data_IF_852247382107
#
_entry.id   IF_852247382107
#
_cell.length_a   1.000
_cell.length_b   1.000
_cell.length_c   1.000
_cell.angle_alpha   90.00
_cell.angle_beta   90.00
_cell.angle_gamma   90.00
#
_symmetry.space_group_name_H-M   'P 1'
#
loop_
_entity.id
_entity.type
_entity.pdbx_description
1 polymer ?
#
# COMPACT_ATOMS: atom_id res chain seq x y z
N UNK A 1 -14.08 11.97 -18.31
CA UNK A 1 -14.16 12.66 -17.17
C UNK A 1 -12.73 13.98 -17.16
N UNK A 2 -12.92 14.67 -16.08
CA UNK A 2 -11.69 15.88 -16.16
C UNK A 2 -11.55 15.71 -14.33
N UNK A 3 -10.89 14.83 -14.24
CA UNK A 3 -10.57 14.69 -12.92
C UNK A 3 -9.15 15.65 -12.15
N UNK A 4 -9.44 16.53 -11.35
CA UNK A 4 -8.64 17.04 -10.48
C UNK A 4 -8.03 15.82 -9.29
N UNK A 5 -6.89 15.03 -9.32
CA UNK A 5 -6.20 14.43 -8.21
C UNK A 5 -5.51 15.65 -7.25
N UNK A 6 -5.40 15.46 -6.08
CA UNK A 6 -4.99 16.08 -5.10
C UNK A 6 -4.02 15.58 -3.95
N UNK A 7 -2.97 15.75 -4.17
CA UNK A 7 -1.82 14.58 -3.02
C UNK A 7 -0.81 15.40 -2.19
N UNK A 8 -0.06 15.33 -1.77
CA UNK A 8 1.43 15.85 -0.57
C UNK A 8 2.61 14.62 -1.09
N UNK A 9 1.37 13.32 -1.34
CA UNK A 9 3.18 11.77 -1.79
C UNK A 9 2.14 11.92 -3.44
N UNK A 10 3.55 11.81 -4.17
CA UNK A 10 3.55 11.15 -5.60
C UNK A 10 5.06 10.77 -6.07
N UNK A 11 5.18 9.76 -7.16
CA UNK A 11 6.32 9.53 -7.41
C UNK A 11 6.97 11.29 -8.09
N UNK A 12 8.60 11.23 -7.68
CA UNK A 12 9.21 9.96 -7.78
C UNK A 12 9.41 9.64 -5.74
N UNK A 13 8.80 10.08 -4.87
CA UNK A 13 8.20 9.51 -3.82
C UNK A 13 8.27 8.03 -3.84
N UNK A 14 9.09 7.36 -2.76
CA UNK A 14 8.76 5.84 -3.10
C UNK A 14 7.80 5.18 -1.93
N UNK A 15 6.75 5.29 -1.83
CA UNK A 15 6.03 4.66 -0.84
C UNK A 15 4.42 4.07 -1.51
N UNK A 16 3.73 3.55 -0.57
CA UNK A 16 2.98 2.43 -0.98
C UNK A 16 1.27 3.36 -1.43
N UNK A 17 1.46 4.64 -1.12
CA UNK A 17 0.08 5.89 -1.81
C UNK A 17 0.76 6.47 -3.27
N UNK A 18 2.37 6.95 -3.29
CA UNK A 18 2.40 7.41 -4.27
C UNK A 18 2.70 6.46 -6.14
N UNK A 19 2.45 5.50 -5.16
CA UNK A 19 3.04 4.14 -6.62
C UNK A 19 1.22 3.77 -6.83
N UNK A 20 0.21 3.73 -5.57
CA UNK A 20 -1.08 3.42 -6.30
C UNK A 20 -1.87 4.71 -6.75
N UNK A 21 -1.36 5.63 -6.23
CA UNK A 21 -2.00 7.49 -7.26
C UNK A 21 -1.59 7.09 -8.61
N UNK A 22 -0.32 6.59 -8.67
CA UNK A 22 0.45 6.73 -10.38
C UNK A 22 -0.23 5.84 -11.14
N UNK A 23 -0.03 4.45 -10.20
CA UNK A 23 -1.34 3.66 -11.20
C UNK A 23 -2.34 3.53 -11.58
N UNK A 24 -3.29 4.28 -10.84
CA UNK A 24 -4.66 4.96 -11.21
C UNK A 24 -4.20 5.91 -12.26
N UNK A 25 -3.66 6.88 -12.15
CA UNK A 25 -3.30 8.09 -12.46
C UNK A 25 -3.04 7.56 -14.78
N UNK A 26 -1.96 6.83 -14.33
CA UNK A 26 -1.82 6.12 -15.58
C UNK A 26 -3.13 5.37 -16.32
N UNK A 27 -3.36 4.69 -15.37
CA UNK A 27 -5.10 4.11 -16.00
C UNK A 27 -6.04 4.94 -16.56
N UNK A 28 -6.47 6.02 -15.57
CA UNK A 28 -7.68 6.92 -16.33
C UNK A 28 -7.18 7.41 -17.67
N UNK A 29 -5.88 7.99 -17.11
CA UNK A 29 -5.16 8.54 -18.83
C UNK A 29 -5.53 7.86 -19.95
N UNK A 30 -5.14 6.77 -19.62
CA UNK A 30 -4.74 4.94 -20.70
C UNK A 30 -6.71 4.96 -21.52
N UNK A 31 -7.24 5.04 -19.93
CA UNK A 31 -8.89 5.01 -20.67
C UNK A 31 -9.43 6.62 -21.26
N UNK A 32 -8.36 7.19 -21.54
CA UNK A 32 -9.05 8.42 -22.20
C UNK A 32 -9.44 9.51 -21.08
N UNK A 33 -9.48 9.64 -19.84
CA UNK A 33 -9.57 10.74 -18.86
C UNK A 33 -8.84 12.08 -18.88
N UNK A 34 -9.04 13.06 -18.66
CA UNK A 34 -8.24 14.28 -18.23
C UNK A 34 -8.00 14.28 -17.37
N UNK A 35 -6.82 13.78 -16.84
CA UNK A 35 -6.31 14.09 -15.29
C UNK A 35 -5.14 14.71 -15.15
N UNK A 36 -5.73 15.90 -13.88
CA UNK A 36 -4.30 16.54 -13.31
C UNK A 36 -4.17 16.39 -12.16
N UNK A 37 -3.32 16.52 -12.25
CA UNK A 37 -1.93 15.95 -10.57
C UNK A 37 -1.47 17.21 -9.67
N UNK A 38 -2.53 17.53 -8.77
CA UNK A 38 -1.85 18.77 -8.21
C UNK A 38 -1.02 18.16 -6.58
N UNK A 39 0.33 18.62 -6.74
CA UNK A 39 1.21 17.70 -5.93
C UNK A 39 2.52 18.69 -5.48
N UNK A 40 2.54 18.74 -4.11
CA UNK A 40 3.87 19.70 -3.67
C UNK A 40 5.43 19.52 -5.02
N UNK A 41 6.02 20.75 -5.22
CA UNK A 41 7.09 20.54 -5.84
C UNK A 41 8.23 19.81 -5.12
N UNK A 42 8.92 18.92 -5.25
CA UNK A 42 9.90 17.61 -4.43
C UNK A 42 11.09 18.39 -4.68
N UNK A 43 11.74 17.65 -4.01
CA UNK A 43 13.22 18.21 -3.47
C UNK A 43 14.05 18.43 -4.64
N UNK A 44 13.98 17.49 -5.60
CA UNK A 44 14.89 17.27 -6.90
C UNK A 44 14.10 18.00 -7.68
N UNK A 45 13.28 19.01 -7.60
CA UNK A 45 12.40 19.49 -8.88
C UNK A 45 13.14 21.29 -8.76
N UNK A 46 13.27 22.19 -9.54
CA UNK A 46 14.05 23.06 -9.10
C UNK A 46 12.69 23.85 -9.81
N UNK A 47 12.81 25.53 -9.49
CA UNK A 47 11.99 26.30 -9.95
C UNK A 47 11.86 26.48 -10.95
N UNK A 48 10.95 26.26 -11.97
CA UNK A 48 11.14 26.68 -13.69
C UNK A 48 11.05 25.14 -14.40
N UNK A 49 11.47 23.83 -13.29
CA UNK A 49 11.20 22.72 -14.14
C UNK A 49 9.86 22.95 -14.65
N UNK A 50 9.58 22.04 -16.25
CA UNK A 50 8.84 21.74 -16.54
C UNK A 50 7.78 20.58 -15.98
N UNK A 51 6.72 20.48 -15.44
CA UNK A 51 6.14 19.58 -14.50
C UNK A 51 5.81 18.39 -15.47
N UNK A 52 5.87 17.03 -15.32
CA UNK A 52 5.28 15.92 -16.42
C UNK A 52 3.95 16.40 -16.53
N UNK A 53 3.79 16.11 -17.85
CA UNK A 53 2.40 16.38 -18.58
C UNK A 53 0.95 16.03 -17.40
N UNK A 54 0.35 17.19 -17.24
CA UNK A 54 -1.03 16.92 -16.25
C UNK A 54 -0.34 17.31 -15.08
N UNK A 55 0.80 17.86 -14.38
CA UNK A 55 0.94 18.05 -13.14
C UNK A 55 0.94 19.59 -12.77
N UNK A 56 0.64 20.22 -11.85
CA UNK A 56 0.30 21.25 -10.94
C UNK A 56 0.75 21.37 -10.20
N UNK A 57 2.25 21.76 -9.79
CA UNK A 57 3.09 21.85 -8.40
C UNK A 57 2.73 23.18 -8.04
N UNK A 58 2.69 22.80 -6.96
CA UNK A 58 2.41 23.72 -5.83
C UNK A 58 3.61 24.07 -4.77
N UNK A 59 3.85 25.30 -4.62
CA UNK A 59 5.61 25.27 -3.42
C UNK A 59 5.17 24.41 -2.32
N UNK A 60 6.15 23.82 -2.07
CA UNK A 60 6.39 22.76 -0.58
C UNK A 60 7.38 23.46 0.18
N UNK A 61 6.70 22.92 1.15
CA UNK A 61 7.61 23.17 2.79
C UNK A 61 8.24 21.64 2.75
N UNK A 62 9.51 21.53 3.57
CA UNK A 62 9.79 20.83 3.85
C UNK A 62 9.35 20.18 5.46
N UNK A 63 9.21 18.87 6.04
CA UNK A 63 8.44 18.93 6.98
C UNK A 63 9.74 18.17 8.31
N UNK A 64 9.71 19.42 9.37
CA UNK A 64 10.93 19.04 10.28
C UNK A 64 10.94 17.55 10.92
N UNK A 65 12.02 16.78 11.01
CA UNK A 65 12.21 15.62 11.18
C UNK A 65 12.09 14.50 10.31
N UNK A 66 11.27 14.83 9.21
CA UNK A 66 10.81 14.11 8.11
C UNK A 66 11.17 14.65 6.70
N UNK A 67 12.75 14.60 6.84
CA UNK A 67 13.12 15.72 5.32
C UNK A 67 13.15 15.11 3.63
N UNK A 68 12.41 13.87 3.88
CA UNK A 68 12.02 13.26 2.38
C UNK A 68 10.45 13.50 2.62
N UNK A 69 9.27 14.01 3.14
CA UNK A 69 8.09 14.58 2.98
C UNK A 69 8.24 15.94 2.80
N UNK A 70 7.09 16.48 1.80
CA UNK A 70 6.63 17.61 1.72
C UNK A 70 5.13 18.60 2.04
N UNK A 71 5.26 19.05 2.62
CA UNK A 71 3.67 19.11 2.73
C UNK A 71 3.31 20.71 1.54
N UNK A 72 2.31 20.76 0.74
CA UNK A 72 2.04 21.55 -0.20
C UNK A 72 1.46 23.02 0.34
N UNK A 73 2.55 23.98 0.57
CA UNK A 73 1.60 25.17 0.63
C UNK A 73 -0.04 25.58 0.29
N UNK A 74 -1.23 25.86 1.06
CA UNK A 74 -2.23 25.77 1.11
C UNK A 74 -2.30 27.23 0.33
N UNK A 75 -3.03 27.27 -0.91
CA UNK A 75 -3.59 28.93 -1.42
C UNK A 75 -4.93 28.29 -1.97
N UNK A 76 -5.86 28.59 -0.91
CA UNK A 76 -7.29 28.42 -1.36
C UNK A 76 -7.62 29.05 -2.48
N UNK A 77 -7.33 30.83 -2.78
CA UNK A 77 -7.82 31.46 -3.52
C UNK A 77 -6.97 31.54 -5.29
N UNK A 78 -5.86 30.64 -4.92
CA UNK A 78 -5.30 29.90 -6.26
C UNK A 78 -5.71 28.59 -6.83
N UNK A 79 -5.81 27.92 -6.10
CA UNK A 79 -6.82 26.85 -5.95
C UNK A 79 -8.68 27.33 -6.68
N UNK A 80 -9.05 28.07 -6.33
CA UNK A 80 -10.39 28.63 -6.68
C UNK A 80 -10.16 29.25 -8.30
N UNK A 81 -9.21 30.19 -8.48
CA UNK A 81 -8.73 30.91 -10.03
C UNK A 81 -8.57 29.53 -10.72
N UNK A 82 -7.79 28.84 -10.52
CA UNK A 82 -7.35 27.78 -11.67
C UNK A 82 -8.52 26.49 -11.44
N UNK A 83 -9.62 26.46 -10.62
CA UNK A 83 -10.94 25.54 -11.37
C UNK A 83 -11.85 26.49 -11.95
N UNK A 84 -11.85 27.77 -11.36
CA UNK A 84 -12.98 28.78 -12.42
C UNK A 84 -12.24 28.89 -14.16
N UNK A 85 -10.87 28.99 -14.38
CA UNK A 85 -10.60 29.05 -15.85
C UNK A 85 -10.53 27.34 -16.24
N UNK A 86 -10.49 26.48 -15.64
CA UNK A 86 -10.18 25.22 -16.02
C UNK A 86 -11.20 23.88 -14.87
N UNK A 87 -11.99 24.27 -14.81
CA UNK A 87 -13.39 23.24 -14.18
C UNK A 87 -13.18 22.07 -14.30
N UNK A 88 -12.74 20.97 -12.82
CA UNK A 88 -12.85 19.61 -13.18
C UNK A 88 -14.90 19.00 -12.93
N UNK A 89 -14.39 18.02 -13.10
CA UNK A 89 -16.27 17.48 -13.08
C UNK A 89 -15.48 16.79 -11.09
N UNK A 90 -14.84 16.28 -10.82
CA UNK A 90 -14.68 15.87 -9.72
C UNK A 90 -13.33 16.56 -8.70
N UNK A 91 -13.39 16.58 -7.89
CA UNK A 91 -12.23 16.68 -7.56
C UNK A 91 -11.81 15.29 -6.51
N UNK A 92 -10.37 14.57 -6.59
CA UNK A 92 -10.49 13.79 -6.14
C UNK A 92 -8.65 13.72 -4.66
N UNK A 93 -9.22 13.87 -3.21
CA UNK A 93 -8.66 14.06 -2.48
C UNK A 93 -8.21 12.86 -1.81
N UNK A 94 -6.49 12.59 -1.97
CA UNK A 94 -5.96 11.54 -1.85
C UNK A 94 -4.52 11.53 -0.11
N UNK A 95 -4.96 12.96 -0.21
CA UNK A 95 -4.02 13.08 1.41
C UNK A 95 -4.72 14.14 1.81
N UNK A 96 -4.56 13.75 3.51
CA UNK A 96 -5.88 15.29 4.53
C UNK A 96 -4.68 16.18 4.93
N UNK A 97 -3.70 16.63 4.17
CA UNK A 97 -2.98 17.51 4.47
C UNK A 97 -3.47 18.61 3.93
N UNK A 98 -2.62 19.83 4.79
CA UNK A 98 -2.49 21.64 4.41
C UNK A 98 -3.06 21.53 2.94
N UNK A 99 -2.72 21.01 1.99
CA UNK A 99 -2.98 21.08 0.30
C UNK A 99 -4.32 20.52 -0.06
N UNK A 100 -4.42 19.56 0.46
CA UNK A 100 -6.22 18.20 0.43
C UNK A 100 -7.21 19.20 1.53
N UNK A 101 -6.74 20.35 2.49
CA UNK A 101 -7.86 21.13 3.44
C UNK A 101 -8.19 22.01 2.04
N UNK A 102 -7.02 22.80 2.10
CA UNK A 102 -7.50 23.96 0.95
C UNK A 102 -8.07 23.72 -0.51
N UNK A 103 -8.06 22.59 -0.93
CA UNK A 103 -8.64 21.83 -2.13
C UNK A 103 -10.16 21.80 -1.73
N UNK A 104 -9.99 20.81 -0.72
CA UNK A 104 -11.73 20.73 -0.28
C UNK A 104 -12.48 21.88 -0.31
N UNK A 105 -12.01 23.12 0.68
CA UNK A 105 -12.38 24.27 0.82
C UNK A 105 -13.01 24.84 -0.84
N UNK A 106 -11.91 24.87 -1.37
CA UNK A 106 -12.35 25.62 -2.63
C UNK A 106 -13.18 25.18 -3.75
N UNK A 107 -13.06 23.68 -3.98
CA UNK A 107 -13.96 22.96 -4.77
C UNK A 107 -15.37 23.00 -4.08
N UNK A 108 -15.55 22.70 -2.69
CA UNK A 108 -17.05 23.01 -2.06
C UNK A 108 -17.84 24.78 -2.23
N UNK A 109 -16.28 25.85 -2.19
CA UNK A 109 -16.73 26.96 -2.87
C UNK A 109 -17.28 27.19 -4.18
N UNK A 110 -16.81 26.52 -5.09
CA UNK A 110 -17.17 26.49 -6.64
C UNK A 110 -18.59 25.15 -6.63
N UNK A 111 -18.92 24.70 -5.69
CA UNK A 111 -19.97 23.56 -6.05
C UNK A 111 -19.56 22.01 -7.28
N UNK A 112 -18.22 21.69 -6.89
CA UNK A 112 -17.64 21.06 -7.32
C UNK A 112 -17.28 19.57 -6.11
N UNK A 113 -18.16 18.39 -7.18
CA UNK A 113 -18.34 17.08 -6.16
C UNK A 113 -16.78 17.20 -5.62
N UNK A 114 -16.50 16.63 -4.49
CA UNK A 114 -14.90 16.07 -3.44
C UNK A 114 -15.19 14.75 -3.37
N UNK A 115 -14.25 13.95 -3.69
CA UNK A 115 -14.14 12.49 -3.07
C UNK A 115 -12.60 12.11 -2.16
N UNK A 116 -11.96 11.40 -2.05
CA UNK A 116 -11.30 11.61 -0.97
C UNK A 116 -11.03 9.79 -0.35
N UNK A 117 -9.33 9.56 -0.50
CA UNK A 117 -9.28 8.10 -0.02
C UNK A 117 -8.43 7.73 1.37
N UNK A 118 -8.83 7.18 1.95
CA UNK A 118 -7.66 6.97 3.29
C UNK A 118 -6.86 5.98 3.52
N UNK A 119 -5.68 7.07 3.67
CA UNK A 119 -4.57 6.05 3.83
C UNK A 119 -3.81 6.18 5.06
N UNK A 120 -4.62 6.49 5.89
CA UNK A 120 -3.52 7.29 7.46
C UNK A 120 -3.34 5.24 8.00
N UNK A 121 -2.49 4.87 8.61
CA UNK A 121 -2.65 3.89 9.52
C UNK A 121 -2.65 3.97 10.94
N UNK A 122 -4.03 4.07 10.84
CA UNK A 122 -4.81 3.99 12.80
C UNK A 122 -3.82 3.04 13.76
N UNK A 123 -3.42 1.83 13.09
CA UNK A 123 -2.80 1.14 14.52
C UNK A 123 -0.98 1.92 14.79
N UNK A 124 -0.69 2.64 13.70
CA UNK A 124 0.78 3.19 13.70
C UNK A 124 0.36 4.27 14.75
N UNK A 125 -0.25 5.15 14.89
CA UNK A 125 -0.50 5.82 16.15
C UNK A 125 -1.10 5.72 17.57
N UNK A 126 -1.26 4.25 17.63
CA UNK A 126 -1.77 3.58 18.99
C UNK A 126 -0.60 3.15 19.73
N UNK A 127 0.93 2.83 19.25
CA UNK A 127 1.57 2.57 20.12
C UNK A 127 3.03 3.04 20.52
N UNK A 128 3.49 3.97 19.85
CA UNK A 128 4.41 4.85 19.70
C UNK A 128 5.07 6.26 20.18
N UNK A 129 3.91 6.64 20.25
CA UNK A 129 4.03 8.32 20.87
C UNK A 129 2.79 8.33 21.76
N UNK A 130 3.05 8.80 23.14
CA UNK A 130 2.23 8.87 24.31
C UNK A 130 1.49 9.97 23.95
N UNK A 131 0.61 10.19 23.15
CA UNK A 131 -0.15 11.25 23.12
C UNK A 131 -1.77 10.60 22.21
N UNK A 132 -2.23 10.38 23.70
CA UNK A 132 -3.47 9.84 23.19
C UNK A 132 -5.07 10.74 22.75
N UNK A 133 -4.35 12.17 23.29
CA UNK A 133 -5.36 13.26 23.07
C UNK A 133 -4.69 13.93 21.94
N UNK A 134 -4.29 13.82 21.48
CA UNK A 134 -3.69 13.68 20.00
C UNK A 134 -4.11 13.00 19.08
N UNK A 135 -4.29 11.91 19.04
CA UNK A 135 -5.24 10.64 18.60
C UNK A 135 -6.66 11.13 18.30
N UNK A 136 -6.98 11.47 19.83
CA UNK A 136 -8.46 11.79 19.57
C UNK A 136 -8.56 13.26 18.45
N UNK A 137 -8.15 13.87 18.49
CA UNK A 137 -8.35 15.21 17.81
C UNK A 137 -7.57 15.16 16.42
N UNK A 138 -6.92 14.36 15.89
CA UNK A 138 -6.52 13.31 14.72
C UNK A 138 -7.72 12.91 14.00
N UNK A 139 -8.35 12.24 14.83
CA UNK A 139 -9.58 11.36 14.56
C UNK A 139 -10.58 12.23 14.03
N UNK A 140 -10.70 13.09 14.98
CA UNK A 140 -12.17 13.96 14.83
C UNK A 140 -11.64 14.90 13.61
N UNK A 141 -10.12 15.71 13.26
CA UNK A 141 -10.26 16.28 12.15
C UNK A 141 -10.53 15.13 11.06
N UNK A 142 -9.97 13.96 10.87
CA UNK A 142 -9.90 13.05 9.75
C UNK A 142 -11.40 12.70 9.46
N UNK A 143 -12.28 12.51 10.70
CA UNK A 143 -13.72 12.15 10.37
C UNK A 143 -14.48 13.83 9.88
N UNK A 144 -14.17 14.81 10.38
CA UNK A 144 -14.66 15.63 9.70
C UNK A 144 -14.38 16.16 8.80
N UNK A 145 -13.40 16.19 7.88
CA UNK A 145 -12.89 16.06 6.43
C UNK A 145 -13.35 14.98 6.15
N UNK A 146 -13.27 13.96 6.48
CA UNK A 146 -13.81 12.58 4.67
C UNK A 146 -15.55 12.83 5.14
N UNK A 147 -16.25 13.33 5.91
CA UNK A 147 -17.54 13.91 6.00
C UNK A 147 -18.09 14.66 5.45
N UNK A 148 -17.54 15.20 4.80
CA UNK A 148 -17.35 16.28 4.01
C UNK A 148 -17.04 16.43 2.27
N UNK A 149 -16.90 15.09 2.21
CA UNK A 149 -16.98 14.57 1.16
C UNK A 149 -17.62 13.73 0.73
N UNK A 150 -18.37 13.96 -0.78
CA UNK A 150 -19.02 12.64 -1.63
C UNK A 150 -19.22 11.61 -1.37
N UNK A 151 -17.82 11.13 -1.21
CA UNK A 151 -17.79 9.75 -0.85
C UNK A 151 -15.89 9.76 -0.41
N UNK A 152 -15.89 8.77 0.28
CA UNK A 152 -14.27 8.46 1.15
C UNK A 152 -13.84 6.75 0.66
N UNK A 153 -12.99 6.42 -0.10
CA UNK A 153 -12.66 5.18 -0.46
C UNK A 153 -11.57 4.84 0.84
N UNK A 154 -11.45 3.32 0.96
CA UNK A 154 -10.38 3.07 1.96
C UNK A 154 -10.15 1.68 1.26
N UNK A 155 -9.16 1.01 1.51
CA UNK A 155 -8.11 -0.13 0.83
C UNK A 155 -8.88 -1.38 0.79
N UNK A 156 -9.68 -1.61 2.40
CA UNK A 156 -10.14 -3.06 2.57
C UNK A 156 -11.39 -2.94 2.87
N UNK A 157 -12.04 -3.79 3.20
CA UNK A 157 -13.25 -3.69 3.22
C UNK A 157 -13.23 -4.02 4.92
N UNK A 158 -12.38 -4.10 6.02
CA UNK A 158 -12.04 -4.06 7.22
C UNK A 158 -11.67 -2.85 7.96
N UNK A 159 -10.91 -1.94 6.75
CA UNK A 159 -10.65 -0.60 7.17
C UNK A 159 -12.13 -0.01 6.88
N UNK A 160 -12.83 -0.24 6.14
CA UNK A 160 -14.35 0.63 5.89
C UNK A 160 -14.86 0.37 7.10
N UNK A 161 -14.98 -0.74 7.57
CA UNK A 161 -15.98 -1.30 9.05
C UNK A 161 -15.02 -0.35 10.31
N UNK A 162 -14.40 -0.68 10.35
CA UNK A 162 -13.35 0.20 10.81
C UNK A 162 -13.74 1.53 11.35
N UNK A 163 -13.94 2.17 10.06
CA UNK A 163 -13.84 3.89 9.82
C UNK A 163 -15.78 4.02 10.05
N UNK A 164 -16.60 2.88 9.69
CA UNK A 164 -17.83 3.32 9.73
C UNK A 164 -18.28 3.23 10.94
N UNK A 165 -17.71 2.30 12.27
CA UNK A 165 -17.69 2.16 14.04
C UNK A 165 -17.30 3.38 14.84
N UNK A 166 -16.26 3.92 13.75
CA UNK A 166 -15.63 5.55 14.10
C UNK A 166 -16.80 6.88 13.41
N UNK A 167 -17.42 6.72 13.43
CA UNK A 167 -18.36 7.76 12.76
C UNK A 167 -17.96 8.15 10.90
N UNK A 168 -17.45 7.57 10.26
CA UNK A 168 -17.60 7.86 9.19
C UNK A 168 -18.26 7.56 8.30
N UNK A 169 -18.82 8.53 7.28
CA UNK A 169 -19.91 8.06 6.26
C UNK A 169 -19.50 7.99 4.98
N UNK A 170 -20.55 7.49 4.09
CA UNK A 170 -20.36 7.32 2.80
C UNK A 170 -18.81 7.07 2.12
N UNK A 171 -18.57 5.44 2.87
CA UNK A 171 -17.57 4.76 2.57
C UNK A 171 -17.56 3.92 2.03
N UNK A 172 -16.44 3.49 0.84
CA UNK A 172 -16.49 2.47 -0.40
C UNK A 172 -15.44 1.94 -0.03
N UNK A 173 -15.00 0.58 -0.56
CA UNK A 173 -13.76 0.02 -0.63
C UNK A 173 -12.79 0.33 -2.48
N UNK A 174 -11.91 0.97 -2.17
CA UNK A 174 -10.87 1.09 -3.61
C UNK A 174 -9.90 0.01 -2.94
N UNK A 175 -9.96 -0.99 -3.66
CA UNK A 175 -9.15 -2.35 -3.50
C UNK A 175 -7.83 -2.23 -4.33
N UNK A 176 -6.85 -2.76 -3.70
CA UNK A 176 -5.19 -2.61 -4.81
C UNK A 176 -5.21 -3.81 -6.26
N UNK A 177 -4.86 -2.89 -6.75
CA UNK A 177 -3.97 -4.14 -8.04
C UNK A 177 -2.59 -4.62 -7.80
N UNK A 178 -2.62 -5.90 -8.53
CA UNK A 178 -1.07 -6.54 -8.13
C UNK A 178 -0.61 -6.65 -9.84
N UNK A 179 0.52 -5.97 -10.26
CA UNK A 179 1.07 -6.24 -11.50
C UNK A 179 1.85 -7.80 -11.25
N UNK A 180 0.60 -8.26 -12.02
CA UNK A 180 1.04 -9.87 -12.37
C UNK A 180 1.91 -10.10 -13.31
N UNK A 181 2.22 -8.99 -14.32
CA UNK A 181 2.88 -9.60 -15.52
C UNK A 181 4.38 -9.55 -14.85
N UNK A 182 4.50 -7.89 -14.05
CA UNK A 182 5.81 -8.04 -13.16
C UNK A 182 6.18 -9.34 -12.23
N UNK A 183 4.97 -9.54 -11.37
CA UNK A 183 5.57 -10.46 -10.25
C UNK A 183 4.86 -12.01 -10.80
N UNK A 184 5.68 -12.44 -11.44
CA UNK A 184 5.23 -13.80 -12.27
C UNK A 184 6.29 -15.09 -11.72
N UNK A 185 5.74 -16.55 -11.23
CA UNK A 185 6.53 -17.37 -11.34
C UNK A 185 7.73 -17.90 -11.96
N UNK A 186 7.63 -17.58 -13.19
CA UNK A 186 8.15 -17.87 -14.39
C UNK A 186 9.96 -16.83 -14.06
N UNK A 187 10.15 -16.05 -13.92
CA UNK A 187 11.72 -15.55 -13.26
C UNK A 187 12.02 -16.24 -11.87
N UNK A 188 11.44 -17.07 -11.56
CA UNK A 188 12.65 -17.78 -11.02
C UNK A 188 13.98 -18.08 -11.35
N UNK A 189 14.98 -17.74 -10.30
CA UNK A 189 16.25 -17.55 -10.89
C UNK A 189 17.14 -18.89 -10.18
N UNK A 190 18.01 -19.78 -10.29
CA UNK A 190 18.66 -20.81 -9.95
C UNK A 190 19.75 -20.08 -9.59
N UNK A 191 20.34 -19.16 -10.28
CA UNK A 191 21.78 -18.29 -9.92
C UNK A 191 21.63 -17.58 -8.87
N UNK A 192 20.29 -17.20 -9.04
CA UNK A 192 19.94 -16.10 -7.25
C UNK A 192 19.46 -16.79 -6.23
N UNK A 193 19.16 -18.04 -6.17
CA UNK A 193 19.44 -19.25 -5.31
C UNK A 193 20.46 -19.39 -4.50
N UNK A 194 21.62 -19.57 -5.62
CA UNK A 194 22.57 -20.36 -5.77
C UNK A 194 23.45 -19.42 -4.87
N UNK A 195 23.30 -18.07 -5.31
CA UNK A 195 24.20 -16.38 -4.52
C UNK A 195 23.58 -16.54 -3.07
N UNK A 196 22.20 -17.54 -2.45
CA UNK A 196 21.67 -17.46 -1.58
C UNK A 196 22.46 -18.48 -0.50
N UNK A 197 23.47 -19.27 -0.85
CA UNK A 197 23.60 -20.64 -0.30
C UNK A 197 22.34 -21.96 0.04
N UNK A 198 21.76 -21.66 -0.76
CA UNK A 198 20.23 -22.58 -1.20
C UNK A 198 20.26 -23.75 -2.16
N UNK A 199 20.39 -24.39 -2.15
CA UNK A 199 19.93 -25.87 -3.17
C UNK A 199 19.41 -25.61 -3.80
N UNK A 200 19.30 -26.72 -4.67
CA UNK A 200 17.50 -26.66 -5.33
C UNK A 200 16.23 -26.95 -4.72
N UNK A 201 16.45 -27.63 -3.89
CA UNK A 201 15.53 -28.15 -2.77
C UNK A 201 15.53 -27.69 -1.68
N UNK A 202 16.20 -26.91 -1.23
CA UNK A 202 16.26 -26.18 0.22
C UNK A 202 14.94 -25.10 -0.30
N UNK A 203 14.37 -25.22 1.28
CA UNK A 203 13.36 -24.21 1.60
C UNK A 203 13.76 -22.43 1.53
N UNK A 204 13.93 -21.79 0.73
CA UNK A 204 13.82 -20.03 0.87
C UNK A 204 12.71 -19.66 1.47
N UNK A 205 12.96 -19.47 2.41
CA UNK A 205 11.96 -18.41 3.25
C UNK A 205 12.04 -16.76 3.11
N UNK A 206 11.60 -15.87 2.41
CA UNK A 206 11.33 -14.83 1.73
C UNK A 206 10.12 -13.55 2.85
N UNK A 207 11.45 -12.38 3.75
CA UNK A 207 10.61 -11.82 4.09
C UNK A 207 10.99 -10.40 3.26
N UNK A 208 9.85 -9.41 2.56
CA UNK A 208 10.02 -8.40 1.87
C UNK A 208 9.86 -7.20 2.50
N UNK A 209 10.39 -6.32 2.83
CA UNK A 209 9.86 -4.96 3.45
C UNK A 209 10.44 -4.19 3.98
N UNK A 210 10.16 -3.15 4.73
CA UNK A 210 10.69 -2.46 5.53
C UNK A 210 11.63 -3.02 6.69
N UNK A 211 13.06 -3.18 7.05
CA UNK A 211 13.35 -3.96 7.98
C UNK A 211 14.01 -3.18 9.66
N UNK A 212 12.55 -2.88 9.92
CA UNK A 212 12.21 -1.93 11.08
C UNK A 212 10.91 -2.91 12.09
N UNK A 213 11.01 -2.02 13.37
CA UNK A 213 10.40 -2.55 14.79
C UNK A 213 8.70 -2.76 14.58
N UNK A 214 8.11 -2.26 13.65
CA UNK A 214 7.04 -1.63 13.10
C UNK A 214 6.45 -3.03 12.65
N UNK A 215 7.43 -3.71 11.78
CA UNK A 215 6.51 -4.63 10.86
C UNK A 215 6.87 -5.80 11.85
N UNK A 216 7.30 -6.02 13.22
CA UNK A 216 7.23 -7.17 13.67
C UNK A 216 8.34 -8.52 13.11
N UNK A 217 9.42 -7.81 12.90
CA UNK A 217 10.38 -8.93 12.08
C UNK A 217 10.78 -9.87 12.94
N UNK A 218 10.62 -9.40 14.80
CA UNK A 218 11.58 -10.22 15.23
C UNK A 218 10.31 -11.88 15.57
N UNK A 219 9.55 -11.67 15.16
CA UNK A 219 8.48 -12.56 15.20
C UNK A 219 9.03 -13.82 14.10
N UNK A 220 9.07 -12.93 12.50
CA UNK A 220 9.35 -13.66 11.75
C UNK A 220 10.82 -14.23 11.57
N UNK A 221 11.93 -13.75 12.15
CA UNK A 221 12.81 -14.55 12.69
C UNK A 221 12.68 -15.77 13.42
N UNK A 222 11.77 -15.40 14.67
CA UNK A 222 11.81 -16.72 15.32
C UNK A 222 11.48 -18.24 15.10
N UNK A 223 10.34 -17.53 14.41
CA UNK A 223 9.59 -18.45 13.17
C UNK A 223 10.21 -19.48 12.25
N UNK A 224 10.99 -18.58 11.45
CA UNK A 224 12.57 -19.62 10.77
C UNK A 224 13.73 -19.93 11.58
N UNK A 225 13.73 -19.08 12.72
CA UNK A 225 14.43 -20.55 13.31
C UNK A 225 13.96 -21.56 13.77
N UNK A 226 12.78 -21.59 14.64
CA UNK A 226 11.71 -22.80 14.35
C UNK A 226 12.01 -23.49 13.61
N UNK A 227 11.68 -23.46 12.67
CA UNK A 227 11.36 -23.81 11.12
C UNK A 227 12.91 -24.87 10.85
N UNK A 228 14.02 -24.13 10.77
CA UNK A 228 15.10 -24.64 10.40
C UNK A 228 15.55 -25.51 11.42
N UNK A 229 14.99 -25.79 12.78
CA UNK A 229 15.10 -27.51 13.32
C UNK A 229 14.64 -28.46 13.21
N UNK A 230 13.34 -28.59 11.87
CA UNK A 230 13.02 -29.02 11.27
C UNK A 230 13.38 -29.45 9.76
N UNK A 231 14.13 -28.02 9.55
CA UNK A 231 14.61 -28.07 8.02
C UNK A 231 16.15 -27.18 8.16
N UNK A 232 16.84 -28.42 8.41
CA UNK A 232 18.64 -27.00 8.43
C UNK A 232 19.02 -26.90 6.76
N UNK A 233 17.97 -27.28 6.01
CA UNK A 233 19.34 -26.40 4.74
C UNK A 233 18.24 -25.41 4.65
N UNK A 234 17.17 -24.84 5.36
CA UNK A 234 16.29 -23.65 4.75
C UNK A 234 17.08 -22.21 5.12
N UNK A 235 16.84 -21.98 3.97
CA UNK A 235 17.36 -20.11 3.95
C UNK A 235 16.69 -19.02 4.53
N UNK A 236 17.15 -18.29 5.35
CA UNK A 236 15.72 -16.75 5.19
C UNK A 236 16.78 -15.74 4.13
N UNK A 237 16.10 -14.95 3.57
CA UNK A 237 16.55 -14.63 2.91
C UNK A 237 15.65 -12.75 2.61
N UNK A 238 16.09 -11.74 3.39
CA UNK A 238 15.70 -10.50 3.30
C UNK A 238 15.42 -9.73 2.50
N UNK A 239 15.06 -8.87 1.72
CA UNK A 239 14.65 -7.64 0.76
C UNK A 239 14.33 -6.93 1.38
N UNK A 240 14.74 -5.75 1.12
CA UNK A 240 14.80 -4.81 1.86
C UNK A 240 15.77 -3.71 3.01
N UNK A 241 15.82 -3.08 3.14
CA UNK A 241 16.37 -1.92 4.21
C UNK A 241 15.48 -1.36 5.39
N UNK A 242 16.28 -0.97 6.05
CA UNK A 242 15.61 -0.14 7.47
C UNK A 242 16.97 -0.10 8.35
N UNK A 243 16.15 1.13 9.56
CA UNK A 243 17.11 1.13 10.81
C UNK A 243 17.71 -0.22 11.85
N UNK A 244 16.54 -1.42 11.72
CA UNK A 244 16.80 -2.39 12.53
C UNK A 244 17.89 -3.36 11.62
N UNK A 245 18.28 -3.19 10.62
CA UNK A 245 19.11 -4.24 9.81
C UNK A 245 20.30 -4.55 9.93
N UNK A 246 21.28 -3.46 10.57
CA UNK A 246 22.29 -3.47 10.90
C UNK A 246 22.54 -4.55 12.40
N UNK A 247 21.45 -4.40 13.31
CA UNK A 247 21.70 -4.85 14.15
C UNK A 247 21.23 -6.51 14.04
N UNK A 248 20.19 -6.69 12.82
CA UNK A 248 19.52 -7.78 12.81
C UNK A 248 20.50 -8.83 11.97
N UNK A 249 21.70 -8.13 11.03
CA UNK A 249 22.51 -9.04 10.42
C UNK A 249 23.84 -9.34 11.54
N UNK A 250 24.24 -8.69 12.74
CA UNK A 250 25.22 -8.65 13.39
C UNK A 250 24.81 -9.90 14.31
N UNK A 251 23.54 -9.88 14.78
CA UNK A 251 23.04 -11.26 15.56
C UNK A 251 22.86 -12.36 14.69
N UNK A 252 22.36 -12.40 12.96
CA UNK A 252 22.42 -13.23 12.32
C UNK A 252 23.17 -12.91 11.15
N UNK A 253 24.10 -13.25 11.49
CA UNK A 253 25.13 -13.11 9.98
C UNK A 253 24.98 -14.32 8.77
N UNK A 254 24.63 -15.73 9.44
CA UNK A 254 23.63 -16.58 8.39
C UNK A 254 22.80 -16.25 7.80
N UNK A 255 21.64 -15.56 7.83
CA UNK A 255 21.28 -15.00 6.94
C UNK A 255 21.23 -14.31 5.80
N UNK A 256 20.36 -14.17 4.61
CA UNK A 256 20.85 -13.12 3.28
C UNK A 256 20.15 -12.28 3.31
N UNK A 257 20.87 -10.89 3.27
CA UNK A 257 20.41 -9.75 3.57
C UNK A 257 20.41 -9.07 1.49
N UNK A 258 19.41 -8.70 1.13
CA UNK A 258 19.62 -9.04 -0.07
C UNK A 258 19.55 -7.50 -0.25
N UNK A 259 19.18 -6.42 0.33
CA UNK A 259 18.89 -4.94 0.48
C UNK A 259 17.76 -4.71 -0.23
N UNK A 260 17.68 -2.93 -0.35
CA UNK A 260 16.30 -2.83 -1.46
C UNK A 260 16.50 -3.16 -3.04
N UNK A 261 15.22 -3.95 -3.42
CA UNK A 261 15.36 -3.52 -4.34
C UNK A 261 13.96 -3.53 -5.19
N UNK A 262 13.92 -3.46 -6.24
CA UNK A 262 12.94 -3.02 -7.42
C UNK A 262 12.36 -3.35 -8.63
N UNK A 263 11.73 -3.00 -9.13
CA UNK A 263 11.37 -3.82 -10.36
C UNK A 263 11.29 -5.38 -11.02
N UNK A 264 12.33 -5.61 -11.88
CA UNK A 264 12.51 -6.67 -12.15
C UNK A 264 13.04 -7.28 -11.43
N UNK A 265 14.34 -7.04 -10.39
CA UNK A 265 15.07 -7.59 -9.60
C UNK A 265 14.52 -7.81 -8.17
N UNK A 266 13.61 -7.35 -7.93
CA UNK A 266 12.44 -7.32 -6.78
C UNK A 266 11.61 -8.45 -7.29
N UNK A 267 11.06 -8.73 -8.45
CA UNK A 267 10.30 -10.02 -8.66
C UNK A 267 10.78 -10.80 -8.67
N UNK A 268 12.17 -11.55 -9.58
CA UNK A 268 13.48 -12.19 -9.43
C UNK A 268 13.28 -12.67 -8.06
N UNK A 269 13.67 -12.13 -6.50
CA UNK A 269 13.59 -12.06 -5.17
C UNK A 269 12.55 -12.87 -4.89
N UNK A 270 11.21 -12.78 -5.50
CA UNK A 270 9.71 -13.24 -4.78
C UNK A 270 9.90 -14.82 -5.41
N UNK A 271 10.18 -14.28 -6.68
CA UNK A 271 9.71 -16.00 -7.87
C UNK A 271 10.74 -16.80 -7.34
N UNK A 272 12.13 -16.90 -6.66
CA UNK A 272 12.72 -17.65 -6.28
C UNK A 272 12.77 -18.17 -4.81
N UNK A 273 11.97 -17.80 -4.39
CA UNK A 273 11.49 -17.91 -2.96
C UNK A 273 10.36 -19.00 -2.99
N UNK A 274 9.91 -19.49 -2.06
CA UNK A 274 9.35 -20.50 -1.56
C UNK A 274 7.99 -20.54 -0.44
N UNK A 275 8.74 -19.77 0.80
CA UNK A 275 7.43 -19.12 1.45
C UNK A 275 7.55 -18.44 1.94
N UNK A 276 6.63 -17.34 2.13
CA UNK A 276 6.71 -15.74 2.38
C UNK A 276 6.37 -15.60 3.83
N UNK A 277 7.07 -14.94 4.68
CA UNK A 277 6.61 -14.68 6.32
C UNK A 277 6.10 -13.46 6.21
N UNK A 278 5.35 -13.10 6.40
CA UNK A 278 5.07 -11.55 6.85
C UNK A 278 3.78 -11.49 8.58
N UNK A 279 4.64 -11.03 9.26
CA UNK A 279 4.08 -10.92 10.72
C UNK A 279 3.52 -9.50 11.12
N UNK A 280 3.57 -8.87 10.45
CA UNK A 280 3.47 -7.22 10.35
C UNK A 280 1.93 -7.06 11.14
N UNK A 281 1.95 -6.51 12.33
CA UNK A 281 0.56 -6.22 12.94
C UNK A 281 0.26 -4.70 11.93
N UNK A 282 0.65 -3.71 11.26
CA UNK A 282 0.25 -2.16 11.12
C UNK A 282 0.62 -2.11 9.51
N UNK A 283 -0.58 -2.50 8.88
CA UNK A 283 -0.73 -2.42 7.43
C UNK A 283 -2.12 -1.69 7.25
N UNK A 284 -1.59 -0.60 5.89
CA UNK A 284 -2.92 -0.15 5.24
C UNK A 284 -3.80 -0.95 4.30
N UNK A 285 -2.83 -2.00 3.53
CA UNK A 285 -3.08 -2.69 2.95
C UNK A 285 -2.04 -4.19 2.71
N UNK A 286 -0.75 -3.48 2.91
CA UNK A 286 0.13 -4.73 2.72
C UNK A 286 0.41 -5.56 1.16
N UNK A 287 1.04 -4.47 0.21
CA UNK A 287 1.09 -4.82 -1.36
C UNK A 287 2.42 -6.42 -1.32
N UNK A 288 2.94 -6.56 -0.48
CA UNK A 288 3.45 -7.26 -0.45
C UNK A 288 3.69 -8.81 -0.36
N UNK A 289 2.18 -8.80 0.21
CA UNK A 289 1.32 -10.27 0.37
C UNK A 289 0.52 -10.48 -1.19
N UNK A 290 -0.30 -9.66 -1.38
CA UNK A 290 -0.60 -9.87 -3.29
C UNK A 290 1.26 -9.76 -4.41
N UNK A 291 1.79 -9.59 -4.09
CA UNK A 291 3.08 -9.59 -4.73
C UNK A 291 3.59 -11.37 -4.65
N UNK A 292 3.67 -11.39 -3.26
CA UNK A 292 4.44 -13.26 -3.09
C UNK A 292 3.16 -13.96 -3.53
N UNK A 293 1.87 -14.17 -3.37
CA UNK A 293 0.83 -14.41 -4.01
C UNK A 293 1.37 -14.41 -5.41
N UNK A 294 1.17 -13.54 -6.29
CA UNK A 294 1.24 -13.14 -7.74
C UNK A 294 2.94 -13.77 -8.16
N UNK A 295 3.56 -14.07 -7.49
CA UNK A 295 4.78 -14.45 -7.63
C UNK A 295 5.16 -16.14 -7.46
N UNK A 296 3.84 -16.63 -6.84
CA UNK A 296 3.49 -17.45 -6.88
C UNK A 296 4.34 -19.07 -5.46
N UNK A 297 4.59 -17.65 -4.35
CA UNK A 297 5.00 -18.10 -3.12
C UNK A 297 4.01 -18.76 -2.17
N UNK A 298 4.16 -19.76 -0.99
CA UNK A 298 3.49 -19.59 -0.05
C UNK A 298 3.44 -18.64 1.02
N UNK A 299 2.26 -17.81 1.22
CA UNK A 299 1.99 -16.67 2.29
C UNK A 299 1.40 -17.01 3.40
N UNK A 300 2.80 -16.84 4.64
CA UNK A 300 2.01 -17.06 5.86
C UNK A 300 2.39 -15.70 6.64
N UNK A 301 0.60 -15.19 6.71
CA UNK A 301 0.61 -13.71 7.59
C UNK A 301 -0.43 -13.69 8.54
N UNK A 302 -0.66 -12.36 9.14
CA UNK A 302 -1.99 -12.38 10.09
C UNK A 302 -2.89 -12.36 9.14
N UNK A 303 -3.75 -12.66 9.99
CA UNK A 303 -5.37 -12.84 9.40
C UNK A 303 -6.23 -10.92 9.10
N UNK A 304 -5.04 -9.70 8.37
CA UNK A 304 -5.22 -8.56 8.27
C UNK A 304 -4.94 -7.71 6.99
N UNK A 305 -5.51 -7.28 6.84
CA UNK A 305 -5.20 -6.22 5.21
C UNK A 305 -5.56 -7.09 4.53
N UNK A 306 -4.50 -7.00 3.64
CA UNK A 306 -4.10 -7.63 2.06
C UNK A 306 -4.42 -9.13 2.76
N UNK A 307 -4.15 -9.98 3.31
CA UNK A 307 -3.81 -11.76 4.41
C UNK A 307 -5.49 -11.57 4.10
N UNK A 308 -6.28 -10.81 5.01
CA UNK A 308 -7.98 -11.45 5.14
C UNK A 308 -8.82 -11.47 4.01
N UNK A 309 -8.40 -10.04 3.34
CA UNK A 309 -9.17 -9.89 1.65
C UNK A 309 -8.97 -11.01 0.87
N UNK A 310 -7.71 -11.84 0.84
CA UNK A 310 -6.97 -12.40 -0.47
C UNK A 310 -6.46 -14.02 0.03
N UNK A 311 -6.50 -14.00 1.23
CA UNK A 311 -5.87 -15.15 1.09
C UNK A 311 -7.08 -16.24 2.13
N UNK A 312 -6.96 -17.46 1.62
CA UNK A 312 -8.12 -18.36 2.27
C UNK A 312 -6.54 -19.16 3.01
N UNK A 313 -7.26 -19.78 4.23
CA UNK A 313 -5.70 -20.42 5.30
C UNK A 313 -6.46 -21.77 4.35
N UNK A 314 -5.14 -22.51 4.38
CA UNK A 314 -4.80 -24.37 3.64
C UNK A 314 -5.09 -24.04 2.16
N UNK A 315 -5.71 -23.13 1.56
CA UNK A 315 -5.98 -23.12 0.25
C UNK A 315 -4.79 -22.45 -0.80
N UNK A 316 -4.73 -20.97 -0.43
CA UNK A 316 -3.90 -20.35 -1.26
C UNK A 316 -2.61 -19.67 -0.50
N UNK A 317 -2.63 -20.13 0.75
CA UNK A 317 -2.00 -19.36 1.94
C UNK A 317 -2.22 -20.12 3.39
N UNK A 318 -1.52 -19.49 4.60
CA UNK A 318 -2.02 -19.58 5.48
C UNK A 318 -2.16 -18.18 6.53
N UNK A 319 -3.52 -18.00 6.95
CA UNK A 319 -3.90 -16.86 7.78
C UNK A 319 -3.60 -17.01 9.51
N UNK A 320 -2.66 -16.29 10.06
CA UNK A 320 -2.66 -16.52 11.36
C UNK A 320 -3.89 -15.59 11.96
N UNK A 321 -4.49 -15.74 13.41
CA UNK A 321 -5.23 -15.23 13.86
C UNK A 321 -4.42 -13.62 14.19
N UNK A 322 -4.84 -12.71 14.29
CA UNK A 322 -4.29 -11.42 14.18
C UNK A 322 -3.45 -11.05 15.49
N UNK A 323 -2.38 -10.32 15.88
CA UNK A 323 -1.43 -9.72 16.90
C UNK A 323 -1.34 -11.24 17.87
N UNK A 324 -1.17 -12.45 17.61
CA UNK A 324 -1.32 -13.72 18.33
C UNK A 324 -0.30 -14.34 18.03
N UNK A 325 1.01 -14.38 18.46
CA UNK A 325 2.32 -14.84 18.03
C UNK A 325 2.38 -16.82 17.97
N UNK A 326 1.49 -16.91 19.29
CA UNK A 326 1.89 -18.54 19.06
C UNK A 326 0.65 -18.98 17.50
N UNK A 327 -0.41 -18.17 17.41
CA UNK A 327 -1.30 -18.19 16.21
C UNK A 327 -0.07 -18.13 14.78
N UNK A 328 0.38 -17.59 14.97
CA UNK A 328 1.53 -17.33 13.47
C UNK A 328 3.06 -18.54 13.80
N UNK A 329 3.04 -18.54 14.72
CA UNK A 329 3.94 -20.19 14.66
C UNK A 329 3.08 -21.39 14.41
N UNK A 330 2.03 -21.36 14.25
CA UNK A 330 0.88 -22.69 14.47
C UNK A 330 0.93 -22.99 13.12
N UNK A 331 0.66 -21.17 12.13
CA UNK A 331 0.22 -21.26 11.24
C UNK A 331 1.67 -21.64 10.29
N UNK A 332 2.85 -21.15 10.79
CA UNK A 332 3.94 -21.48 10.06
C UNK A 332 4.32 -23.09 10.01
N UNK A 333 3.91 -23.85 11.08
CA UNK A 333 4.25 -25.31 11.50
C UNK A 333 3.38 -25.90 10.32
N UNK A 334 1.59 -25.63 10.54
CA UNK A 334 0.94 -26.23 8.93
C UNK A 334 1.45 -25.81 8.25
N UNK A 335 2.05 -24.75 7.40
CA UNK A 335 2.43 -24.26 6.13
C UNK A 335 3.82 -25.24 6.10
N UNK A 336 4.62 -25.73 6.78
CA UNK A 336 5.33 -26.78 6.74
C UNK A 336 4.91 -28.38 6.55
N UNK A 337 3.89 -28.66 7.09
CA UNK A 337 3.37 -29.85 7.37
C UNK A 337 2.28 -29.99 6.31
N UNK A 338 2.13 -28.89 5.66
CA UNK A 338 1.58 -28.98 3.58
C UNK A 338 2.80 -28.73 2.92
N UNK A 339 3.99 -29.23 2.69
CA UNK A 339 5.14 -29.14 1.88
C UNK A 339 4.92 -29.82 0.64
N UNK A 340 3.89 -31.05 0.92
CA UNK A 340 3.72 -32.11 -0.83
C UNK A 340 2.52 -31.07 -0.90
N UNK A 341 1.81 -30.14 -0.57
CA UNK A 341 1.15 -29.61 -0.81
C UNK A 341 1.20 -28.14 -1.40
N UNK A 342 2.26 -27.65 -1.64
CA UNK A 342 2.67 -26.53 -2.08
C UNK A 342 2.46 -26.28 -3.61
N UNK A 343 2.80 -26.95 -4.29
CA UNK A 343 2.12 -26.79 -5.69
C UNK A 343 1.16 -26.13 -5.82
N UNK A 344 -0.03 -27.00 -5.39
CA UNK A 344 -0.84 -26.44 -5.60
C UNK A 344 -1.45 -25.46 -4.86
N UNK A 345 -0.81 -24.92 -3.59
CA UNK A 345 -1.49 -23.76 -2.49
C UNK A 345 -1.17 -22.70 -3.69
N UNK A 346 0.30 -22.99 -4.35
CA UNK A 346 1.47 -21.74 -5.05
C UNK A 346 0.62 -21.62 -6.29
N UNK A 347 -0.29 -22.35 -6.86
CA UNK A 347 -1.34 -22.35 -7.82
C UNK A 347 -2.38 -21.47 -7.65
N UNK A 348 -2.85 -22.07 -6.62
CA UNK A 348 -3.92 -21.21 -5.87
C UNK A 348 -3.59 -20.01 -5.79
N UNK A 349 -2.61 -19.26 -5.34
CA UNK A 349 -1.97 -18.08 -4.92
C UNK A 349 -1.93 -17.43 -6.01
N UNK A 350 -1.58 -17.92 -6.84
CA UNK A 350 -0.83 -17.61 -8.54
C UNK A 350 -2.27 -17.24 -8.63
N UNK A 351 -3.94 -18.05 -8.77
CA UNK A 351 -4.63 -18.18 -9.30
C UNK A 351 -5.96 -16.81 -9.01
N UNK A 352 -5.74 -16.44 -7.74
CA UNK A 352 -5.76 -15.39 -6.76
C UNK A 352 -5.55 -14.19 -7.19
N UNK A 353 -4.30 -14.42 -7.09
CA UNK A 353 -3.37 -12.98 -7.60
C UNK A 353 -3.74 -12.27 -8.95
N UNK A 354 -3.64 -13.39 -10.10
CA UNK A 354 -4.40 -12.42 -11.05
C UNK A 354 -5.58 -11.89 -10.96
N UNK A 355 -6.32 -12.48 -10.41
CA UNK A 355 -7.72 -11.29 -10.33
C UNK A 355 -7.73 -10.11 -9.60
N UNK A 356 -6.44 -9.98 -8.87
CA UNK A 356 -6.66 -8.40 -9.00
C UNK A 356 -5.62 -7.88 -9.63
N UNK A 357 -6.43 -6.89 -10.70
CA UNK A 357 -5.99 -6.29 -12.16
C UNK A 357 -5.76 -4.66 -11.83
N UNK A 358 -4.94 -4.02 -11.93
CA UNK A 358 -4.75 -2.48 -11.84
C UNK A 358 -6.32 -1.80 -13.03
N UNK A 359 -6.31 -2.66 -14.14
CA UNK A 359 -7.56 -2.48 -15.06
C UNK A 359 -8.93 -2.19 -14.64
N UNK A 360 -9.14 -3.66 -13.27
CA UNK A 360 -10.49 -3.67 -12.77
C UNK A 360 -10.85 -2.89 -11.75
N UNK A 361 -9.51 -2.24 -10.87
CA UNK A 361 -9.30 -1.36 -9.88
C UNK A 361 -9.70 0.15 -10.38
N UNK A 362 -8.82 0.37 -11.52
CA UNK A 362 -9.16 1.82 -12.17
C UNK A 362 -10.40 1.86 -12.62
N UNK A 363 -11.23 0.78 -13.59
CA UNK A 363 -12.53 1.14 -14.07
C UNK A 363 -13.49 1.31 -12.45
N UNK A 364 -13.30 0.29 -11.95
CA UNK A 364 -14.19 0.59 -10.92
C UNK A 364 -14.21 2.45 -9.67
N UNK A 365 -12.40 3.04 -9.51
CA UNK A 365 -12.29 4.27 -8.86
C UNK A 365 -12.67 4.85 -10.41
N UNK A 366 -12.84 4.79 -11.53
CA UNK A 366 -13.62 6.02 -12.00
C UNK A 366 -15.35 6.35 -12.59
N UNK A 367 -16.20 4.65 -12.36
CA UNK A 367 -17.55 4.62 -11.65
C UNK A 367 -17.57 5.38 -10.11
N UNK A 368 -16.72 4.95 -9.31
CA UNK A 368 -17.02 5.73 -8.04
C UNK A 368 -16.98 7.45 -8.33
N UNK A 369 -16.03 7.60 -9.02
CA UNK A 369 -15.74 8.96 -9.21
C UNK A 369 -16.87 9.77 -9.85
N UNK A 370 -17.49 8.83 -10.80
CA UNK A 370 -18.55 9.24 -12.32
C UNK A 370 -20.01 9.86 -10.86
N UNK A 371 -20.18 8.47 -10.45
CA UNK A 371 -21.23 8.68 -9.60
C UNK A 371 -21.20 9.47 -8.69
N UNK A 372 -19.83 9.68 -7.90
CA UNK A 372 -20.17 10.93 -7.31
C UNK A 372 -20.07 12.64 -7.92
N UNK A 373 -19.67 12.75 -8.83
CA UNK A 373 -20.11 13.69 -9.93
C UNK A 373 -21.88 13.79 -10.13
N UNK A 374 -22.35 12.80 -10.98
CA UNK A 374 -23.72 12.79 -10.77
C UNK A 374 -24.86 13.27 -9.54
N UNK A 375 -24.25 12.34 -8.76
CA UNK A 375 -25.02 12.47 -7.04
C UNK A 375 -24.94 13.86 -6.58
N UNK A 376 -23.90 14.70 -7.37
CA UNK A 376 -23.84 16.44 -6.86
C UNK A 376 -24.35 17.35 -7.74
N UNK A 377 -25.00 16.78 -9.07
CA UNK A 377 -25.38 17.93 -10.10
C UNK A 377 -26.81 17.63 -9.41
N UNK A 378 -27.43 16.33 -9.24
CA UNK A 378 -28.98 16.09 -8.56
C UNK A 378 -29.30 16.91 -7.13
N UNK A 379 -28.01 17.36 -6.52
CA UNK A 379 -28.51 18.02 -5.35
C UNK A 379 -28.49 19.52 -5.42
N UNK A 380 -27.70 19.93 -6.52
CA UNK A 380 -27.88 20.92 -6.79
C UNK A 380 -29.13 21.88 -7.34
N UNK A 381 -29.90 20.83 -7.89
CA UNK A 381 -30.85 20.95 -9.21
C UNK A 381 -32.28 21.00 -8.44
N UNK A 382 -32.42 20.59 -7.07
CA UNK A 382 -33.49 20.82 -5.94
C UNK A 382 -33.10 21.61 -5.21
#
# INVERSE_FOLDING_TARGET
>A
MKLSLVTETYPPEINGVAMTLSRLVGGLRAQGHAVEVIRPRQSKELPGDVPPEGDWLVPGMAIPFYNSLRIGLPSVSRLERHWQAERPDVVHVATEGPLGLASLRAARKLGIPVTSSFHTNFHAYGGHYGMGLLRGLVLAYLRWFHNRTARTLAPTRQMVDELASKRFERLDVMARGVDAMLFDPARRSLALRVSWGAAPEDTVVLYVGRIAAEKNLGLAVEAFLKLRESEPGARFVLVGDGPARAALAAAHPEFHYAGMRRGTELAEHYASGDLFLFASVTETFGNVVTEAMASGLVPVAYDYAATREHVRDGVNGFAAEFDQPGAFHAAVKRALAAKLLWPAIRAASRASALKLTWDAVVARFAEDLAKASEDHLHRTHR
#
